data_IF_885054027429
#
_entry.id   IF_885054027429
#
_cell.length_a   1.000
_cell.length_b   1.000
_cell.length_c   1.000
_cell.angle_alpha   90.00
_cell.angle_beta   90.00
_cell.angle_gamma   90.00
#
_symmetry.space_group_name_H-M   'P 1'
#
loop_
_entity.id
_entity.type
_entity.pdbx_description
1 polymer ?
#
# COMPACT_ATOMS: atom_id res chain seq x y z
N UNK A 1 -4.89 -60.34 17.26
CA UNK A 1 -5.21 -58.46 17.78
C UNK A 1 -3.57 -57.89 17.53
N UNK A 2 -2.76 -58.35 18.07
CA UNK A 2 -1.31 -57.45 17.99
C UNK A 2 -1.10 -57.22 16.31
N UNK A 3 -1.19 -58.39 15.54
CA UNK A 3 -0.80 -58.02 14.03
C UNK A 3 -1.87 -57.01 13.46
N UNK A 4 -2.93 -56.49 13.41
CA UNK A 4 -4.28 -55.76 13.22
C UNK A 4 -3.73 -53.90 13.70
N UNK A 5 -3.35 -53.99 15.05
CA UNK A 5 -2.90 -52.94 15.60
C UNK A 5 -1.65 -52.60 14.54
N UNK A 6 -0.31 -53.24 14.51
CA UNK A 6 1.15 -52.98 13.37
C UNK A 6 0.38 -52.74 11.85
N UNK A 7 -1.01 -52.86 11.37
CA UNK A 7 -1.12 -52.85 10.24
C UNK A 7 -1.49 -51.43 10.14
N UNK A 8 -2.68 -50.89 10.81
CA UNK A 8 -3.14 -49.30 11.16
C UNK A 8 -2.53 -48.02 11.61
N UNK A 9 -1.13 -48.79 11.85
CA UNK A 9 -0.10 -47.59 12.15
C UNK A 9 0.91 -47.13 11.28
N UNK A 10 0.92 -48.65 10.33
CA UNK A 10 1.66 -47.96 8.78
C UNK A 10 0.75 -47.43 7.83
N UNK A 11 -0.41 -47.43 8.41
CA UNK A 11 -1.31 -46.67 7.72
C UNK A 11 -1.37 -44.85 7.18
N UNK A 12 -1.41 -44.78 8.71
CA UNK A 12 -1.54 -43.50 9.41
C UNK A 12 -0.07 -42.57 9.49
N UNK A 13 0.90 -43.85 8.78
CA UNK A 13 2.48 -42.81 8.03
C UNK A 13 2.62 -42.02 6.84
N UNK A 14 1.53 -42.62 5.74
CA UNK A 14 1.37 -42.27 4.34
C UNK A 14 0.68 -41.09 4.08
N UNK A 15 0.33 -40.73 5.03
CA UNK A 15 -0.07 -38.64 4.83
C UNK A 15 0.83 -38.05 4.28
N UNK A 16 1.14 -37.89 3.23
CA UNK A 16 2.06 -37.12 2.24
C UNK A 16 1.77 -35.64 2.75
N UNK A 17 2.93 -34.94 3.82
CA UNK A 17 3.11 -33.71 3.78
C UNK A 17 3.06 -32.79 2.11
N UNK A 18 1.76 -33.16 1.76
CA UNK A 18 2.08 -31.36 0.87
C UNK A 18 2.23 -30.23 1.56
N UNK A 19 3.08 -30.10 1.13
CA UNK A 19 3.62 -28.18 1.31
C UNK A 19 2.16 -27.60 0.79
N UNK A 20 1.79 -26.96 1.02
CA UNK A 20 0.79 -26.15 0.54
C UNK A 20 1.81 -25.21 -0.75
N UNK A 21 1.53 -24.77 -1.45
CA UNK A 21 2.37 -24.24 -2.69
C UNK A 21 1.61 -22.58 -2.64
N UNK A 22 2.76 -22.17 -2.16
CA UNK A 22 2.55 -20.28 -2.04
C UNK A 22 2.02 -20.26 -3.37
N UNK A 23 0.73 -19.99 -4.05
CA UNK A 23 -0.12 -19.69 -4.99
C UNK A 23 -0.58 -18.20 -4.71
N UNK A 24 0.01 -17.40 -3.68
CA UNK A 24 0.37 -15.78 -4.07
C UNK A 24 1.01 -15.46 -5.14
N UNK A 25 0.77 -14.30 -5.55
CA UNK A 25 1.07 -13.16 -6.95
C UNK A 25 2.30 -13.30 -6.03
N UNK A 26 3.79 -13.66 -7.04
CA UNK A 26 5.35 -13.40 -6.72
C UNK A 26 5.72 -12.25 -6.44
N UNK A 27 4.73 -10.66 -6.65
CA UNK A 27 4.85 -9.71 -6.50
C UNK A 27 3.83 -8.69 -6.20
N UNK A 28 3.22 -8.75 -4.83
CA UNK A 28 2.55 -8.05 -3.61
C UNK A 28 2.61 -6.75 -3.19
N UNK A 29 3.94 -6.32 -4.07
CA UNK A 29 4.22 -4.74 -3.11
C UNK A 29 4.89 -5.52 -1.66
N UNK A 30 6.60 -4.55 -1.48
CA UNK A 30 7.25 -4.86 -0.41
C UNK A 30 6.41 -4.37 1.11
N UNK A 31 5.98 -5.51 1.79
CA UNK A 31 5.55 -5.38 2.93
C UNK A 31 4.63 -4.02 3.51
N UNK A 32 3.83 -2.93 2.79
CA UNK A 32 2.89 -2.23 2.33
C UNK A 32 1.60 -2.38 1.80
N UNK A 33 0.71 -2.59 2.26
CA UNK A 33 -0.99 -2.44 2.02
C UNK A 33 -1.05 -0.78 1.12
N UNK A 34 -1.38 -1.21 0.46
CA UNK A 34 -2.15 0.17 -0.78
C UNK A 34 -3.85 0.10 -0.15
N UNK A 35 -4.56 -0.75 -0.04
CA UNK A 35 -5.91 -0.82 0.22
C UNK A 35 -6.05 -0.52 1.58
N UNK A 36 -5.07 -1.08 2.67
CA UNK A 36 -4.91 -1.03 3.47
C UNK A 36 -4.93 0.98 4.36
N UNK A 37 -3.85 1.62 3.29
CA UNK A 37 -3.50 3.26 3.76
C UNK A 37 -4.66 3.70 3.21
N UNK A 38 -5.24 3.28 1.76
CA UNK A 38 -7.21 3.65 1.35
C UNK A 38 -8.01 3.69 2.55
N UNK A 39 -7.68 2.55 3.32
CA UNK A 39 -8.75 2.60 4.53
C UNK A 39 -8.47 3.39 5.21
N UNK A 40 -7.05 3.45 5.81
CA UNK A 40 -7.11 4.63 6.73
C UNK A 40 -7.32 6.33 6.68
N UNK A 41 -6.67 6.22 5.52
CA UNK A 41 -6.88 7.76 4.47
C UNK A 41 -8.05 8.20 4.66
N UNK A 42 -9.28 7.19 3.93
CA UNK A 42 -11.11 7.36 4.05
C UNK A 42 -11.23 7.64 5.64
N UNK A 43 -10.59 6.78 6.31
CA UNK A 43 -11.29 7.69 8.15
C UNK A 43 -10.24 8.23 8.80
N UNK A 44 -9.59 9.26 8.44
CA UNK A 44 -8.48 9.97 9.23
C UNK A 44 -9.41 11.34 8.97
N UNK A 45 -9.07 12.09 9.91
CA UNK A 45 -9.73 13.81 9.46
C UNK A 45 -8.79 14.53 8.80
N UNK A 46 -7.65 14.32 8.91
CA UNK A 46 -6.87 15.00 8.86
C UNK A 46 -5.21 14.27 8.51
N UNK A 47 -3.96 14.73 7.14
CA UNK A 47 -3.22 14.47 7.27
C UNK A 47 -2.14 13.79 7.87
N UNK A 48 -2.11 14.73 9.57
CA UNK A 48 -1.51 14.62 10.59
C UNK A 48 -1.94 12.65 11.26
N UNK A 49 -2.97 12.94 11.30
CA UNK A 49 -4.42 11.45 11.74
C UNK A 49 -4.02 10.69 10.95
N UNK A 50 -3.82 10.71 9.40
CA UNK A 50 -3.24 9.81 8.56
C UNK A 50 -2.08 9.25 8.46
N UNK A 51 -0.93 10.11 9.09
CA UNK A 51 -0.03 9.88 9.19
C UNK A 51 0.22 9.02 10.35
N UNK A 52 0.21 9.48 11.92
CA UNK A 52 -0.04 8.51 12.56
C UNK A 52 -0.26 7.67 12.65
N UNK A 53 -1.69 7.57 11.97
CA UNK A 53 -2.12 6.12 11.91
C UNK A 53 -1.65 5.11 10.85
N UNK A 54 -0.98 5.32 9.75
CA UNK A 54 -0.10 4.71 9.15
C UNK A 54 1.21 4.07 9.94
N UNK A 55 1.53 4.78 10.85
CA UNK A 55 2.84 4.48 11.59
C UNK A 55 1.91 3.48 12.84
N UNK A 56 1.08 2.96 12.87
CA UNK A 56 0.70 2.23 14.24
C UNK A 56 0.44 0.30 13.88
N UNK A 57 1.41 0.16 14.98
CA UNK A 57 1.78 -1.75 14.48
C UNK A 57 0.33 -1.89 14.55
N UNK A 58 -0.97 -2.02 15.48
CA UNK A 58 -1.92 -2.97 15.87
C UNK A 58 -3.44 -2.30 14.14
N UNK A 59 -2.68 -1.86 12.88
CA UNK A 59 -3.44 -2.06 11.72
C UNK A 59 -2.68 -2.67 10.90
N UNK A 60 -1.40 -3.41 10.49
CA UNK A 60 -0.78 -4.14 9.51
C UNK A 60 -1.21 -3.44 8.90
N UNK A 61 -0.48 -2.17 8.04
CA UNK A 61 -0.32 -1.67 7.10
C UNK A 61 0.41 -1.09 6.33
N UNK A 62 1.05 -0.92 7.76
CA UNK A 62 3.21 -1.14 7.36
C UNK A 62 3.81 -1.55 7.88
N UNK A 63 4.95 -2.50 7.39
CA UNK A 63 5.51 -3.54 7.30
C UNK A 63 6.72 -3.49 6.57
N UNK A 64 6.98 -2.35 6.32
CA UNK A 64 8.25 -1.81 5.89
C UNK A 64 9.60 -2.30 6.70
N UNK A 65 10.73 -2.29 6.00
CA UNK A 65 12.25 -2.59 6.47
C UNK A 65 12.81 -2.09 5.47
N UNK A 66 13.54 -1.08 4.98
CA UNK A 66 13.86 -0.63 3.86
C UNK A 66 15.36 -0.10 4.08
N UNK A 67 15.18 0.05 5.48
CA UNK A 67 16.63 0.33 6.01
C UNK A 67 17.57 -0.88 6.56
N UNK A 68 17.00 -1.91 6.47
CA UNK A 68 17.17 -2.84 6.79
C UNK A 68 17.92 -3.28 8.17
N UNK A 69 17.52 -2.30 9.23
CA UNK A 69 17.73 -2.41 10.58
C UNK A 69 16.93 -3.33 11.54
N UNK A 70 15.93 -3.96 10.90
CA UNK A 70 15.33 -5.02 11.90
C UNK A 70 13.99 -4.32 12.39
N UNK A 71 13.47 -2.97 12.07
CA UNK A 71 12.40 -1.93 12.59
C UNK A 71 11.43 -1.63 11.56
N UNK A 72 10.63 -1.88 11.64
CA UNK A 72 9.67 -0.63 10.77
C UNK A 72 9.72 0.45 10.45
N UNK A 73 10.52 0.93 9.24
CA UNK A 73 10.26 2.55 9.00
C UNK A 73 9.35 3.44 9.22
N UNK A 74 9.40 4.42 9.75
CA UNK A 74 8.49 5.52 9.81
C UNK A 74 8.01 6.27 8.15
N UNK A 75 6.85 6.01 8.23
CA UNK A 75 6.27 6.61 6.72
C UNK A 75 6.16 8.36 7.08
N UNK A 76 6.71 8.98 6.53
CA UNK A 76 6.02 10.47 5.80
C UNK A 76 4.79 10.60 5.43
N UNK A 77 4.06 11.77 5.71
CA UNK A 77 3.25 11.92 4.40
C UNK A 77 3.30 13.94 4.07
N UNK A 78 3.25 13.54 2.87
CA UNK A 78 3.55 15.25 2.18
C UNK A 78 2.34 15.27 1.23
N UNK A 79 1.61 16.21 1.21
CA UNK A 79 0.93 16.93 -0.19
C UNK A 79 1.42 17.93 -0.46
N UNK A 80 1.39 17.47 -2.28
CA UNK A 80 2.05 18.23 -3.14
C UNK A 80 0.34 18.88 -3.83
N UNK A 81 0.17 19.85 -3.63
CA UNK A 81 -1.42 20.69 -4.29
C UNK A 81 -0.77 21.14 -5.47
N UNK A 82 -1.89 20.88 -6.91
CA UNK A 82 -2.06 21.78 -8.09
C UNK A 82 -3.14 22.18 -8.41
N UNK A 83 -3.54 23.27 -7.96
CA UNK A 83 -5.61 23.57 -8.54
C UNK A 83 -6.07 22.66 -7.97
N UNK A 84 -7.26 22.11 -8.05
CA UNK A 84 -8.27 21.18 -7.98
C UNK A 84 -7.37 19.62 -7.56
N UNK A 85 -6.03 19.17 -7.78
CA UNK A 85 -5.86 17.85 -7.64
C UNK A 85 -4.39 18.09 -5.96
N UNK A 86 -4.72 16.86 -5.67
CA UNK A 86 -3.81 16.69 -4.12
C UNK A 86 -2.69 15.29 -4.76
N UNK A 87 -1.48 15.27 -4.41
CA UNK A 87 -0.89 14.59 -4.80
C UNK A 87 -0.23 14.03 -3.03
N UNK A 88 -0.73 13.27 -1.90
CA UNK A 88 -0.65 12.37 -1.13
C UNK A 88 0.43 11.42 -1.18
N UNK A 89 1.58 11.89 -1.08
CA UNK A 89 3.14 11.14 -0.72
C UNK A 89 3.04 10.27 0.21
N UNK A 90 3.57 9.06 0.14
CA UNK A 90 3.67 7.98 1.22
C UNK A 90 5.39 8.12 1.38
N UNK A 91 6.20 8.31 1.81
CA UNK A 91 7.84 8.08 1.78
C UNK A 91 8.47 7.91 3.48
N UNK A 92 9.42 7.20 3.09
CA UNK A 92 10.82 6.71 4.17
C UNK A 92 12.14 7.27 3.69
N UNK A 93 12.48 7.98 5.04
CA UNK A 93 14.14 7.72 5.59
C UNK A 93 14.30 6.72 5.45
N UNK A 94 15.97 6.59 4.37
CA UNK A 94 16.52 5.31 3.78
C UNK A 94 17.50 5.83 5.58
N UNK A 95 18.52 6.87 5.45
CA UNK A 95 19.08 7.82 6.18
C UNK A 95 19.07 9.18 5.97
N UNK A 96 19.92 9.60 6.89
CA UNK A 96 20.17 11.24 7.02
C UNK A 96 19.45 12.03 6.08
N UNK A 97 19.93 11.48 4.56
CA UNK A 97 20.28 12.68 3.34
C UNK A 97 19.27 11.61 2.03
N UNK A 98 18.53 10.50 2.62
CA UNK A 98 18.32 9.65 1.26
C UNK A 98 16.81 9.27 1.71
N UNK A 99 15.88 9.60 0.39
CA UNK A 99 14.17 9.15 1.32
C UNK A 99 14.34 8.51 -0.24
N UNK A 100 12.72 7.86 0.13
CA UNK A 100 12.26 6.81 -0.84
C UNK A 100 10.74 7.37 -0.62
N UNK A 101 10.25 6.95 -1.88
CA UNK A 101 8.35 7.25 -2.21
C UNK A 101 8.56 5.57 -1.94
N UNK A 102 6.90 5.31 -1.19
CA UNK A 102 6.41 4.10 -1.04
C UNK A 102 5.23 3.88 -1.93
N UNK A 103 4.38 5.00 -2.38
CA UNK A 103 3.01 5.60 -2.70
C UNK A 103 2.55 6.63 -2.64
N UNK A 104 1.78 6.92 -3.57
CA UNK A 104 1.08 8.44 -4.00
C UNK A 104 -0.53 7.77 -3.95
N UNK A 105 -1.19 8.85 -2.97
CA UNK A 105 -2.73 9.29 -3.19
C UNK A 105 -3.00 10.33 -3.80
N UNK A 106 -3.39 10.29 -5.18
CA UNK A 106 -3.40 10.84 -6.20
C UNK A 106 -5.17 11.34 -6.03
N UNK A 107 -5.74 12.20 -6.07
CA UNK A 107 -6.96 13.50 -5.64
C UNK A 107 -7.14 14.59 -6.90
N UNK A 108 -8.70 14.09 -7.52
CA UNK A 108 -8.56 15.14 -8.06
C UNK A 108 -10.28 15.48 -7.42
N UNK A 109 -10.59 16.92 -7.90
CA UNK A 109 -11.87 17.39 -7.61
C UNK A 109 -12.36 17.72 -9.04
N UNK A 110 -13.20 16.92 -9.58
CA UNK A 110 -14.05 17.00 -11.11
C UNK A 110 -14.96 17.63 -10.92
N UNK A 111 -16.18 18.03 -10.27
CA UNK A 111 -16.66 18.99 -9.87
C UNK A 111 -17.33 19.58 -8.68
N UNK A 112 -18.56 20.74 -8.61
CA UNK A 112 -18.45 20.68 -7.04
C UNK A 112 -19.44 19.18 -6.07
N UNK A 113 -18.71 18.65 -4.86
CA UNK A 113 -19.49 17.76 -4.62
C UNK A 113 -18.99 16.49 -5.39
N UNK A 114 -17.61 16.37 -6.05
CA UNK A 114 -17.29 15.46 -6.65
C UNK A 114 -15.98 15.52 -6.66
N UNK A 115 -15.03 13.82 -6.08
CA UNK A 115 -13.86 13.88 -6.31
C UNK A 115 -13.57 12.23 -6.50
N UNK A 116 -12.24 12.40 -7.54
CA UNK A 116 -11.96 10.90 -7.36
C UNK A 116 -10.59 10.86 -6.93
N UNK A 117 -10.23 9.69 -7.01
CA UNK A 117 -8.49 9.31 -5.83
C UNK A 117 -8.37 8.00 -6.54
N UNK A 118 -7.24 7.46 -6.64
CA UNK A 118 -6.54 6.38 -6.84
C UNK A 118 -5.55 6.36 -5.74
N UNK A 119 -4.74 5.52 -5.37
CA UNK A 119 -3.38 4.75 -5.11
C UNK A 119 -2.58 4.36 -5.47
N UNK A 120 -1.62 4.45 -5.83
CA UNK A 120 0.01 4.17 -6.71
C UNK A 120 1.07 3.60 -5.32
N UNK A 121 1.40 2.65 -5.81
CA UNK A 121 2.62 1.38 -5.63
C UNK A 121 3.84 2.40 -6.17
N UNK A 122 4.78 3.23 -5.67
CA UNK A 122 5.70 3.10 -5.90
C UNK A 122 7.04 2.21 -7.14
N UNK A 123 7.09 2.16 -8.38
CA UNK A 123 8.01 1.40 -8.83
C UNK A 123 8.74 0.91 -8.49
N UNK A 124 9.27 1.30 -7.68
CA UNK A 124 10.81 0.46 -7.13
C UNK A 124 10.67 -0.45 -6.14
N UNK A 125 9.37 -0.35 -5.32
CA UNK A 125 8.49 -1.15 -4.27
C UNK A 125 7.96 -2.34 -4.29
N UNK A 126 7.02 -1.93 -5.92
CA UNK A 126 5.81 -2.68 -6.53
C UNK A 126 5.99 -2.34 -7.85
N UNK A 127 5.22 -3.72 -8.17
CA UNK A 127 4.70 -3.65 -10.17
C UNK A 127 4.24 -2.71 -10.44
N UNK A 128 4.42 -2.63 -11.66
CA UNK A 128 4.79 -1.62 -12.38
C UNK A 128 3.39 -1.30 -13.25
N UNK A 129 2.79 0.19 -12.63
CA UNK A 129 1.17 0.22 -12.20
C UNK A 129 0.27 -0.44 -11.10
N UNK A 130 0.52 -0.70 -10.56
CA UNK A 130 0.01 -1.27 -9.04
C UNK A 130 -1.26 0.01 -8.67
N UNK A 131 -2.09 -0.01 -9.48
CA UNK A 131 -3.10 1.21 -8.95
C UNK A 131 -4.46 0.90 -8.58
N UNK A 132 -4.52 1.30 -7.48
CA UNK A 132 -5.67 0.83 -6.23
C UNK A 132 -7.19 1.64 -6.05
N UNK A 133 -8.24 1.17 -6.30
CA UNK A 133 -9.30 2.34 -6.37
C UNK A 133 -10.82 2.02 -5.49
N UNK A 134 -11.53 2.75 -4.69
CA UNK A 134 -12.51 2.50 -4.16
C UNK A 134 -13.15 1.48 -5.10
N UNK A 135 -13.93 0.78 -4.55
CA UNK A 135 -15.01 0.00 -5.27
C UNK A 135 -15.94 0.68 -4.75
N UNK A 136 -17.07 0.07 -5.73
CA UNK A 136 -18.39 0.23 -5.15
C UNK A 136 -19.07 -0.47 -5.13
N UNK A 137 -19.41 -0.74 -3.42
CA UNK A 137 -20.16 -1.88 -3.12
C UNK A 137 -21.52 -1.52 -3.85
N UNK A 138 -21.77 -2.75 -4.69
CA UNK A 138 -23.68 -2.22 -4.85
C UNK A 138 -23.19 -4.32 -6.14
N UNK A 139 -23.41 -5.17 -5.09
CA UNK A 139 -24.56 -5.91 -5.32
C UNK A 139 -26.11 -5.03 -5.20
N UNK A 140 -26.23 -4.49 -6.19
CA UNK A 140 -27.35 -3.90 -6.45
C UNK A 140 -27.74 -2.34 -6.34
N UNK A 141 -27.17 -1.63 -7.66
CA UNK A 141 -28.43 -0.31 -7.95
C UNK A 141 -28.16 -0.48 -9.08
N UNK A 142 -28.78 -1.50 -10.37
CA UNK A 142 -29.17 -0.89 -11.29
C UNK A 142 -30.30 0.69 -11.10
N UNK A 143 -28.84 1.25 -11.12
CA UNK A 143 -29.61 2.77 -11.86
C UNK A 143 -30.70 2.59 -12.58
N UNK A 144 -32.13 2.62 -13.13
CA UNK A 144 -32.99 2.61 -14.01
C UNK A 144 -32.87 4.43 -14.56
N UNK A 145 -32.38 4.03 -15.42
CA UNK A 145 -31.97 5.31 -16.58
C UNK A 145 -33.21 4.86 -17.15
N UNK A 146 -34.66 5.41 -16.66
CA UNK A 146 -35.43 5.49 -17.37
C UNK A 146 -36.10 6.52 -18.72
N UNK A 147 -35.99 5.64 -19.65
CA UNK A 147 -36.46 6.20 -21.21
C UNK A 147 -35.30 6.85 -21.94
N UNK A 148 -36.38 6.43 -23.10
CA UNK A 148 -35.94 7.07 -24.48
C UNK A 148 -34.16 6.73 -25.58
N UNK A 149 -33.64 5.87 -25.99
CA UNK A 149 -33.25 5.41 -27.19
C UNK A 149 -32.64 3.82 -27.16
N UNK A 150 -33.15 2.93 -28.05
CA UNK A 150 -32.76 1.44 -28.10
C UNK A 150 -31.13 1.49 -28.67
N UNK A 151 -30.03 2.41 -28.29
CA UNK A 151 -28.76 2.04 -28.64
C UNK A 151 -27.76 2.06 -27.15
N UNK A 152 -27.71 0.36 -27.18
CA UNK A 152 -27.30 0.62 -25.98
C UNK A 152 -25.83 0.92 -25.83
N UNK A 153 -25.39 2.15 -25.41
CA UNK A 153 -24.22 2.68 -25.46
C UNK A 153 -23.20 1.85 -24.21
N UNK A 154 -22.93 0.89 -24.82
CA UNK A 154 -21.64 0.18 -23.73
C UNK A 154 -20.71 1.23 -23.18
N UNK A 155 -21.20 2.00 -22.53
CA UNK A 155 -19.85 2.81 -21.94
C UNK A 155 -18.97 2.07 -20.90
N UNK A 156 -18.21 1.10 -21.56
CA UNK A 156 -16.89 0.15 -20.79
C UNK A 156 -16.24 1.20 -19.78
N UNK A 157 -16.81 1.94 -18.65
CA UNK A 157 -16.34 2.76 -17.51
C UNK A 157 -16.87 2.40 -16.48
N UNK A 158 -15.97 1.55 -15.97
CA UNK A 158 -16.09 1.00 -14.48
C UNK A 158 -16.57 1.97 -13.85
N UNK A 159 -17.67 2.01 -12.94
CA UNK A 159 -18.37 3.40 -12.40
C UNK A 159 -17.09 4.42 -11.18
N UNK A 160 -16.82 5.28 -11.46
CA UNK A 160 -15.96 5.74 -10.57
C UNK A 160 -16.35 6.17 -9.20
N UNK A 161 -16.51 5.70 -8.13
CA UNK A 161 -16.60 5.84 -6.62
C UNK A 161 -16.28 7.74 -6.64
N UNK A 162 -17.48 8.30 -6.21
CA UNK A 162 -17.62 9.38 -5.40
C UNK A 162 -16.85 9.49 -3.93
N UNK A 163 -15.85 10.16 -4.09
CA UNK A 163 -14.78 10.25 -2.29
C UNK A 163 -15.41 11.36 -1.80
N UNK A 164 -15.95 12.53 -2.28
CA UNK A 164 -16.00 13.49 -1.77
C UNK A 164 -16.83 13.95 -0.04
N UNK A 165 -17.40 12.74 0.07
CA UNK A 165 -17.88 12.28 1.87
C UNK A 165 -17.00 12.37 2.31
N UNK A 166 -15.78 11.69 2.58
CA UNK A 166 -14.80 11.44 3.42
C UNK A 166 -14.02 12.06 3.93
N UNK A 167 -13.66 12.26 5.39
CA UNK A 167 -13.23 13.51 6.09
C UNK A 167 -11.70 13.63 5.70
N UNK A 168 -10.81 12.75 5.31
CA UNK A 168 -9.35 13.41 4.31
C UNK A 168 -9.73 14.54 2.94
N UNK A 169 -10.74 14.02 2.50
CA UNK A 169 -10.90 14.31 1.14
C UNK A 169 -11.62 15.59 1.50
N UNK A 170 -12.89 16.08 2.72
CA UNK A 170 -13.03 17.11 2.86
C UNK A 170 -11.98 18.05 3.95
N UNK A 171 -11.66 17.33 4.38
CA UNK A 171 -10.02 18.23 5.00
C UNK A 171 -9.28 18.69 4.23
N UNK A 172 -9.21 18.06 2.92
CA UNK A 172 -8.15 18.74 1.97
C UNK A 172 -8.30 19.94 1.38
N UNK A 173 -9.83 19.75 1.07
CA UNK A 173 -10.65 21.11 -0.15
C UNK A 173 -11.34 22.14 1.35
N UNK A 174 -10.96 21.94 2.35
CA UNK A 174 -11.34 22.73 3.30
C UNK A 174 -10.75 24.42 3.09
N UNK A 175 -11.59 25.63 3.25
CA UNK A 175 -11.28 26.69 2.71
C UNK A 175 -9.70 26.78 3.52
N UNK A 176 -10.18 26.30 5.16
CA UNK A 176 -8.92 26.90 6.01
C UNK A 176 -7.56 25.67 6.04
N UNK A 177 -7.42 24.39 4.98
CA UNK A 177 -6.57 23.58 4.88
C UNK A 177 -5.39 24.35 3.93
N UNK A 178 -4.08 24.18 4.95
CA UNK A 178 -2.68 24.56 4.48
C UNK A 178 -2.17 22.65 4.23
N UNK A 179 -1.52 23.15 3.22
CA UNK A 179 -0.46 22.03 2.65
C UNK A 179 0.25 21.56 4.00
N UNK A 180 -0.07 19.77 4.06
CA UNK A 180 0.63 19.53 5.14
C UNK A 180 2.03 18.75 4.80
N UNK A 181 3.26 19.22 5.29
CA UNK A 181 4.47 18.59 5.12
C UNK A 181 4.76 18.02 6.45
N UNK A 182 5.04 16.45 6.92
CA UNK A 182 5.66 15.59 7.82
C UNK A 182 6.31 16.28 8.64
N UNK A 183 6.80 16.56 9.51
CA UNK A 183 7.25 17.49 10.15
C UNK A 183 8.91 16.72 11.07
N UNK A 184 8.63 15.35 10.85
CA UNK A 184 9.70 14.18 11.32
C UNK A 184 10.63 13.63 10.18
N UNK A 185 11.45 13.44 10.67
CA UNK A 185 13.16 12.80 9.76
C UNK A 185 13.63 12.07 10.43
N UNK A 186 14.35 11.61 9.75
CA UNK A 186 15.86 10.53 10.05
C UNK A 186 16.08 10.90 11.56
N UNK A 187 15.37 9.56 12.58
CA UNK A 187 15.94 9.74 13.59
C UNK A 187 14.86 10.58 14.82
N UNK A 188 14.24 11.27 14.21
CA UNK A 188 13.59 12.49 14.82
C UNK A 188 11.96 12.47 13.95
N UNK A 189 11.51 11.27 15.68
CA UNK A 189 10.17 11.10 15.20
C UNK A 189 9.02 11.44 16.05
N UNK A 190 7.71 11.12 15.62
CA UNK A 190 7.00 11.56 16.63
C UNK A 190 6.80 11.05 18.62
N UNK A 191 6.64 11.44 19.79
CA UNK A 191 6.78 10.66 20.67
C UNK A 191 5.95 9.84 20.97
N UNK A 192 4.79 9.64 20.11
CA UNK A 192 3.96 8.64 20.39
C UNK A 192 3.85 7.69 19.50
N UNK A 193 5.17 7.53 18.62
CA UNK A 193 5.37 6.61 17.77
C UNK A 193 6.82 5.43 19.14
N UNK A 194 6.67 4.18 18.27
CA UNK A 194 8.01 3.65 18.56
C UNK A 194 7.74 2.36 17.74
N UNK A 195 9.22 1.71 17.54
CA UNK A 195 9.35 1.04 16.49
C UNK A 195 8.71 -0.02 16.68
N UNK A 196 8.62 -1.20 15.62
CA UNK A 196 8.13 -2.76 15.98
C UNK A 196 9.37 -3.60 15.09
N UNK A 197 8.94 -4.90 15.49
CA UNK A 197 9.66 -5.70 14.29
C UNK A 197 9.07 -5.87 13.58
N UNK A 198 9.35 -6.03 12.07
CA UNK A 198 8.62 -6.53 10.90
C UNK A 198 8.18 -8.05 11.30
N UNK A 199 7.20 -8.49 10.71
CA UNK A 199 6.19 -9.89 10.48
C UNK A 199 6.73 -10.95 9.21
N UNK A 200 6.56 -11.63 9.19
CA UNK A 200 7.29 -12.41 8.13
C UNK A 200 5.62 -12.00 7.29
N UNK A 201 6.23 -11.39 5.60
CA UNK A 201 5.47 -10.70 4.89
C UNK A 201 4.24 -11.99 4.36
N UNK A 202 4.17 -13.32 4.34
CA UNK A 202 3.28 -14.63 4.39
C UNK A 202 1.89 -14.15 5.33
N UNK A 203 2.71 -13.45 6.83
CA UNK A 203 1.70 -13.30 7.57
C UNK A 203 0.71 -11.76 7.83
N UNK A 204 1.91 -10.97 7.14
CA UNK A 204 1.61 -9.28 6.81
C UNK A 204 0.32 -9.58 5.93
N UNK A 205 0.27 -10.32 4.44
CA UNK A 205 0.07 -10.59 3.35
C UNK A 205 -1.69 -10.84 3.36
N UNK A 206 -1.61 -12.25 4.74
CA UNK A 206 -2.91 -12.31 5.11
C UNK A 206 -3.78 -11.12 5.74
N UNK A 207 -3.00 -10.41 6.47
CA UNK A 207 -3.90 -9.40 7.39
C UNK A 207 -4.42 -8.09 6.64
N UNK A 208 -3.59 -7.96 5.68
CA UNK A 208 -4.07 -6.96 4.23
C UNK A 208 -5.73 -7.87 3.51
N UNK A 209 -6.32 -8.85 3.96
CA UNK A 209 -7.23 -9.55 3.44
C UNK A 209 -8.09 -8.78 3.73
N UNK A 210 -8.03 -8.35 4.95
CA UNK A 210 -9.44 -7.56 4.97
C UNK A 210 -10.10 -6.59 4.68
N UNK A 211 -9.03 -5.91 4.32
CA UNK A 211 -9.27 -4.40 3.40
C UNK A 211 -9.59 -4.59 1.47
N UNK A 212 -9.18 -5.24 1.38
CA UNK A 212 -9.27 -5.62 0.18
C UNK A 212 -10.89 -5.61 -0.60
N UNK A 213 -11.75 -6.21 0.30
CA UNK A 213 -13.02 -6.47 -0.13
C UNK A 213 -13.62 -4.62 -0.73
N UNK A 214 -12.85 -3.73 0.22
CA UNK A 214 -13.72 -2.20 -0.31
C UNK A 214 -13.22 -1.65 -1.47
N UNK A 215 -12.03 -2.05 -1.81
CA UNK A 215 -10.75 -1.31 -2.61
C UNK A 215 -10.57 -2.49 -4.11
N UNK A 216 -10.89 -2.21 -5.11
CA UNK A 216 -9.86 -3.10 -6.50
C UNK A 216 -8.65 -2.57 -6.85
N UNK A 217 -7.76 -3.49 -7.64
CA UNK A 217 -6.49 -3.70 -8.42
C UNK A 217 -7.09 -2.78 -9.96
N UNK A 218 -6.92 -1.35 -10.59
CA UNK A 218 -6.95 -0.93 -11.97
C UNK A 218 -5.85 -0.99 -12.10
N UNK A 219 -5.91 -0.92 -13.86
CA UNK A 219 -4.81 -0.82 -15.04
C UNK A 219 -4.34 0.99 -15.33
N UNK A 220 -6.03 1.31 -15.41
CA UNK A 220 -5.90 3.08 -15.99
C UNK A 220 -5.58 3.67 -14.67
N UNK A 221 -4.70 4.88 -15.08
CA UNK A 221 -4.62 5.83 -14.07
C UNK A 221 -5.91 6.97 -15.03
N UNK A 222 -6.99 7.61 -13.50
CA UNK A 222 -7.96 8.32 -13.72
C UNK A 222 -7.21 10.35 -13.56
N UNK A 223 -6.54 10.04 -12.73
CA UNK A 223 -5.61 11.17 -12.10
C UNK A 223 -4.71 12.04 -12.92
N UNK A 224 -5.47 12.68 -14.11
CA UNK A 224 -4.18 13.37 -14.77
C UNK A 224 -2.91 13.96 -14.30
N UNK A 225 -2.85 14.80 -13.22
CA UNK A 225 -2.03 15.32 -12.69
C UNK A 225 -1.12 14.45 -12.21
N UNK A 226 -0.95 13.51 -11.88
CA UNK A 226 0.11 12.84 -11.44
C UNK A 226 1.53 12.75 -12.09
N UNK A 227 1.63 12.69 -13.51
CA UNK A 227 2.14 13.24 -14.63
C UNK A 227 2.67 14.23 -14.88
N UNK A 228 2.32 15.18 -14.31
CA UNK A 228 3.01 16.54 -14.24
C UNK A 228 3.46 17.05 -13.02
N UNK A 229 2.66 16.82 -11.71
CA UNK A 229 3.06 17.16 -10.35
C UNK A 229 3.69 16.16 -9.70
N UNK A 230 3.60 14.92 -9.59
CA UNK A 230 4.17 13.79 -8.37
C UNK A 230 5.67 13.35 -9.72
N UNK A 231 5.44 13.39 -10.82
CA UNK A 231 7.11 12.19 -11.47
C UNK A 231 8.33 12.94 -11.29
N UNK A 232 8.30 14.52 -11.20
CA UNK A 232 9.13 15.52 -11.72
C UNK A 232 9.82 15.27 -9.87
N UNK A 233 8.91 15.51 -9.06
CA UNK A 233 9.34 15.33 -7.73
C UNK A 233 9.67 14.27 -7.04
N UNK A 234 9.22 12.79 -7.55
CA UNK A 234 9.47 11.96 -6.92
C UNK A 234 10.54 11.66 -6.70
N UNK A 235 10.95 11.10 -5.29
CA UNK A 235 12.22 10.37 -4.67
C UNK A 235 12.28 8.95 -4.75
N UNK A 236 13.53 8.74 -4.99
CA UNK A 236 13.90 7.38 -5.53
C UNK A 236 15.30 7.05 -4.93
N UNK A 237 15.65 6.50 -4.08
CA UNK A 237 17.52 6.22 -3.85
C UNK A 237 17.79 5.02 -5.04
N UNK A 238 19.38 5.09 -5.16
CA UNK A 238 19.92 3.89 -5.41
C UNK A 238 20.34 2.95 -4.55
N UNK A 239 20.04 3.52 -3.16
CA UNK A 239 19.87 2.18 -2.06
C UNK A 239 19.03 1.30 -2.35
N UNK A 240 17.52 1.32 -2.76
CA UNK A 240 16.34 1.19 -3.09
C UNK A 240 16.56 0.01 -5.02
N UNK A 241 16.60 -1.01 -4.93
CA UNK A 241 16.70 -1.33 -6.42
C UNK A 241 16.07 -2.41 -6.69
N UNK A 242 14.78 -2.22 -7.48
CA UNK A 242 13.64 -3.62 -8.02
C UNK A 242 14.58 -4.53 -8.64
N UNK A 243 14.26 -5.50 -8.81
CA UNK A 243 14.53 -6.53 -10.15
C UNK A 243 13.38 -7.29 -9.92
N UNK A 244 13.49 -8.21 -10.89
CA UNK A 244 12.29 -9.19 -11.42
C UNK A 244 12.21 -10.27 -10.65
N UNK A 245 13.18 -10.62 -9.61
CA UNK A 245 13.40 -11.25 -8.39
C UNK A 245 12.96 -10.97 -6.66
N UNK A 246 12.21 -9.74 -7.05
CA UNK A 246 12.46 -8.85 -5.49
C UNK A 246 13.48 -7.46 -5.47
N UNK A 247 12.82 -6.90 -4.51
CA UNK A 247 13.45 -5.74 -4.25
C UNK A 247 15.14 -5.78 -3.29
N UNK A 248 15.95 -5.09 -3.91
CA UNK A 248 16.85 -5.47 -3.02
C UNK A 248 17.86 -3.77 -2.71
N UNK A 249 18.12 -4.08 -1.23
CA UNK A 249 18.52 -2.56 -0.87
C UNK A 249 19.59 -2.51 -0.52
N UNK A 250 20.52 -1.51 -0.78
CA UNK A 250 22.26 -1.91 -1.33
C UNK A 250 22.44 -0.85 0.02
N UNK A 251 22.92 -1.14 1.29
CA UNK A 251 23.59 -0.42 2.44
C UNK A 251 25.21 -0.04 2.16
N UNK A 252 25.38 1.17 2.14
CA UNK A 252 26.68 1.75 2.63
C UNK A 252 27.05 2.01 3.85
N UNK A 253 28.02 1.39 4.38
CA UNK A 253 27.79 1.48 6.12
C UNK A 253 28.61 2.62 6.13
N UNK A 254 28.83 3.78 7.52
CA UNK A 254 29.86 4.87 7.74
C UNK A 254 31.65 4.50 7.26
N UNK A 255 31.96 3.33 6.82
CA UNK A 255 32.89 3.19 6.52
C UNK A 255 33.00 3.12 5.01
N UNK A 256 32.11 3.35 4.09
CA UNK A 256 32.04 3.44 2.50
C UNK A 256 31.79 1.78 2.25
N UNK A 257 31.51 0.56 2.55
CA UNK A 257 31.49 -0.53 2.31
C UNK A 257 29.92 -1.08 1.70
N UNK A 258 30.02 -1.30 1.16
CA UNK A 258 28.63 -1.25 0.03
C UNK A 258 28.10 -2.98 0.24
N UNK A 259 27.21 -3.32 0.85
CA UNK A 259 26.43 -4.57 0.82
C UNK A 259 25.28 -4.71 0.13
N UNK A 260 24.41 -5.14 -0.74
CA UNK A 260 23.29 -5.60 -1.13
C UNK A 260 22.50 -6.61 -0.18
N UNK A 261 22.09 -6.02 0.44
CA UNK A 261 20.66 -7.01 1.50
C UNK A 261 19.65 -7.29 0.31
N UNK A 262 19.49 -8.38 -0.32
CA UNK A 262 18.42 -8.77 -0.83
C UNK A 262 17.01 -8.06 0.44
N UNK A 263 16.10 -7.54 0.21
CA UNK A 263 14.49 -7.81 1.56
C UNK A 263 14.09 -9.15 0.86
N UNK A 264 14.71 -9.99 2.16
CA UNK A 264 14.46 -11.43 2.43
C UNK A 264 13.10 -11.74 2.18
N UNK A 265 11.98 -11.92 1.32
CA UNK A 265 10.93 -12.23 1.62
C UNK A 265 11.05 -14.11 2.57
N UNK A 266 10.75 -13.20 3.65
CA UNK A 266 10.82 -14.47 4.82
C UNK A 266 9.96 -15.83 4.62
N UNK A 267 9.85 -16.63 3.73
CA UNK A 267 9.52 -17.94 3.68
C UNK A 267 9.06 -17.99 4.84
N UNK A 268 7.80 -18.22 5.35
CA UNK A 268 7.26 -19.04 6.51
C UNK A 268 8.11 -19.90 6.66
N UNK A 269 9.27 -19.77 7.77
CA UNK A 269 10.13 -20.77 8.57
C UNK A 269 8.99 -21.93 8.94
N UNK A 270 9.01 -22.78 8.34
CA UNK A 270 8.29 -24.15 8.96
C UNK A 270 8.70 -24.70 9.99
N UNK A 271 8.76 -24.50 11.64
CA UNK A 271 9.20 -24.94 12.39
C UNK A 271 8.44 -26.19 12.92
N UNK A 272 9.34 -27.45 12.72
CA UNK A 272 9.03 -28.23 12.86
C UNK A 272 8.28 -28.61 14.00
#
# INVERSE_FOLDING_TARGET
MKKIVALLLVVLAITSAFGQEDNRPENTGDDFSLEGALELFKNSNSLEEFERNLNQENNQVNNLDLDGDGQVDYINVEDIKENDSHMIVMSTYLNETEKQDIALIAIEKTSEGNAVLQIMGDEDLFPKNTIVEPSSEEKGAVQNLKAASNVAVVANSAPTVNVWAWPSVRYLYAPAYVVWISPYRWRAYPRSWSPWSPIAHPLFYSYGVRYRPHYHVVKVRRVAAVSRVYYPRRHSSTVVVHNRRGTTVIHKNRRGNVKAVKVKRTKGSQRR
#
